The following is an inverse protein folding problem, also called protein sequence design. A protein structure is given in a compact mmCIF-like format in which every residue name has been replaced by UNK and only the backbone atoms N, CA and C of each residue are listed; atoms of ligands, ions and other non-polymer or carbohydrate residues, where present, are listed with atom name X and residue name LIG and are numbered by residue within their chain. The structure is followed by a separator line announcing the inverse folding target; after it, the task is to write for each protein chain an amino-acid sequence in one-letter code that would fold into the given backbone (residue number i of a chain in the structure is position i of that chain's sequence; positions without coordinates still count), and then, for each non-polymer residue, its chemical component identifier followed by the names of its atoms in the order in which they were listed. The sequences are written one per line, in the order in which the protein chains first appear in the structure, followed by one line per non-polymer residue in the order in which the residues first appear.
data_IF_129948820910
#
_entry.id   IF_129948820910
#
_cell.length_a   1.000
_cell.length_b   1.000
_cell.length_c   1.000
_cell.angle_alpha   90.00
_cell.angle_beta   90.00
_cell.angle_gamma   90.00
#
_symmetry.space_group_name_H-M   'P 1'
#
loop_
_entity.id
_entity.type
_entity.pdbx_description
1 polymer ?
#
# COMPACT_ATOMS: atom_id res chain seq x y z
N UNK A 1 21.39 -10.29 -13.20
CA UNK A 1 22.02 -8.90 -13.38
C UNK A 1 20.41 -8.27 -13.10
N UNK A 2 20.53 -7.19 -11.89
CA UNK A 2 19.44 -6.40 -12.00
C UNK A 2 19.40 -5.28 -13.18
N UNK A 3 18.04 -5.56 -13.65
CA UNK A 3 17.80 -4.20 -14.41
C UNK A 3 18.13 -2.66 -13.71
N UNK A 4 19.12 -2.10 -14.46
CA UNK A 4 19.32 -0.94 -14.38
C UNK A 4 17.56 0.19 -13.37
N UNK A 5 16.59 -0.18 -13.84
CA UNK A 5 15.39 0.52 -13.49
C UNK A 5 14.98 -0.60 -12.48
N UNK A 6 15.05 -1.63 -12.12
CA UNK A 6 14.71 -2.54 -10.84
C UNK A 6 15.97 -1.94 -9.63
N UNK A 7 17.24 -1.95 -9.83
CA UNK A 7 18.12 -1.37 -9.16
C UNK A 7 18.09 0.17 -8.70
N UNK A 8 17.47 1.05 -9.38
CA UNK A 8 16.89 2.36 -9.05
C UNK A 8 15.65 2.33 -8.29
N UNK A 9 15.14 1.41 -8.38
CA UNK A 9 13.42 1.19 -7.39
C UNK A 9 14.08 0.72 -5.73
N UNK A 10 14.51 -0.16 -5.89
CA UNK A 10 15.51 -0.88 -4.95
C UNK A 10 16.16 0.59 -3.89
N UNK A 11 16.89 1.05 -4.37
CA UNK A 11 17.73 1.76 -4.14
C UNK A 11 16.86 3.18 -3.33
N UNK A 12 15.15 3.38 -4.38
CA UNK A 12 14.21 4.38 -3.76
C UNK A 12 14.08 3.82 -2.57
N UNK A 13 13.21 2.75 -2.69
CA UNK A 13 13.02 1.95 -1.37
C UNK A 13 13.64 1.96 -0.11
N UNK A 14 14.91 1.80 0.05
CA UNK A 14 16.09 1.96 0.77
C UNK A 14 16.20 3.12 1.00
N UNK A 15 15.74 4.43 0.73
CA UNK A 15 16.12 5.32 0.50
C UNK A 15 14.22 5.89 1.55
N UNK A 16 13.87 5.31 0.85
CA UNK A 16 12.60 5.52 2.06
C UNK A 16 12.42 4.96 3.18
N UNK A 17 13.00 3.94 3.23
CA UNK A 17 12.67 2.93 4.62
C UNK A 17 13.98 3.76 5.58
N UNK A 18 15.10 4.22 5.07
CA UNK A 18 16.44 5.14 5.93
C UNK A 18 15.60 6.45 6.09
N UNK A 19 14.71 6.95 5.65
CA UNK A 19 14.19 8.19 5.69
C UNK A 19 13.09 7.77 6.87
N UNK A 20 12.52 7.11 6.72
CA UNK A 20 11.23 6.56 7.47
C UNK A 20 11.86 6.32 9.31
N UNK A 21 13.24 5.43 9.47
CA UNK A 21 13.62 4.36 10.26
C UNK A 21 14.64 5.66 10.63
N UNK A 22 15.25 6.54 10.59
CA UNK A 22 16.35 7.90 10.80
C UNK A 22 15.00 8.46 11.53
N UNK A 23 13.61 9.27 11.05
CA UNK A 23 12.95 9.90 11.20
C UNK A 23 12.42 9.32 13.10
N UNK A 24 11.70 8.06 13.00
CA UNK A 24 11.33 7.31 13.83
C UNK A 24 12.05 7.51 15.34
N UNK A 25 13.15 6.83 14.73
CA UNK A 25 14.28 6.69 16.05
C UNK A 25 14.73 8.26 16.54
N UNK A 26 14.09 9.42 16.22
CA UNK A 26 14.86 10.62 16.23
C UNK A 26 13.13 10.94 17.13
N UNK A 27 11.81 10.72 16.46
CA UNK A 27 10.89 10.81 17.26
C UNK A 27 10.54 10.28 18.63
N UNK A 28 10.81 8.82 18.23
CA UNK A 28 11.09 8.11 19.92
C UNK A 28 11.97 8.69 20.94
N UNK A 29 12.82 9.43 20.44
CA UNK A 29 14.15 9.56 21.35
C UNK A 29 13.63 11.07 22.04
N UNK A 30 12.87 11.81 21.12
CA UNK A 30 12.81 13.22 21.21
C UNK A 30 11.94 13.38 22.35
N UNK A 31 10.48 12.39 22.06
CA UNK A 31 9.69 12.69 22.37
C UNK A 31 9.21 11.41 23.04
N UNK A 32 9.47 10.06 23.85
CA UNK A 32 8.93 9.21 23.82
C UNK A 32 7.53 8.76 24.92
N UNK A 33 7.00 9.95 24.83
CA UNK A 33 5.51 9.70 25.53
C UNK A 33 4.42 9.70 24.32
N UNK A 34 5.10 10.85 23.17
CA UNK A 34 3.51 10.67 22.16
C UNK A 34 3.13 9.67 21.66
N UNK A 35 3.80 8.88 21.20
CA UNK A 35 3.00 7.60 20.75
C UNK A 35 1.81 6.80 21.95
N UNK A 36 2.14 6.89 23.13
CA UNK A 36 1.26 6.27 23.98
C UNK A 36 0.15 7.13 24.15
N UNK A 37 0.37 8.96 24.20
CA UNK A 37 -0.73 9.43 24.17
C UNK A 37 -1.72 9.24 22.72
N UNK A 38 -0.66 9.37 21.44
CA UNK A 38 -1.55 9.27 20.34
C UNK A 38 -2.60 7.95 20.12
N UNK A 39 -2.34 6.94 20.96
CA UNK A 39 -3.09 5.54 21.37
C UNK A 39 -4.13 5.73 22.17
N UNK A 40 -3.89 6.54 23.19
CA UNK A 40 -4.85 6.69 24.08
C UNK A 40 -4.50 5.77 25.30
N UNK A 41 -3.04 5.05 25.57
CA UNK A 41 -2.64 4.20 26.22
C UNK A 41 -1.99 5.25 27.55
N UNK A 42 -1.97 4.57 28.85
CA UNK A 42 -0.79 4.99 29.66
C UNK A 42 0.55 5.30 29.60
N UNK A 43 0.88 5.92 29.40
CA UNK A 43 2.44 6.02 29.34
C UNK A 43 3.42 5.40 30.65
N UNK A 44 3.94 4.56 29.93
CA UNK A 44 5.08 4.05 30.97
C UNK A 44 6.12 4.88 31.99
N UNK A 45 6.44 4.35 33.20
CA UNK A 45 7.00 5.16 34.43
C UNK A 45 8.00 5.13 33.95
N UNK A 46 8.63 4.57 33.10
CA UNK A 46 9.97 4.96 32.27
C UNK A 46 10.04 4.86 30.89
N UNK A 47 10.27 6.71 30.36
CA UNK A 47 9.44 6.61 28.96
C UNK A 47 11.10 6.24 27.87
N UNK A 48 11.70 6.53 29.01
CA UNK A 48 13.48 6.84 28.00
C UNK A 48 13.32 5.21 28.08
N UNK A 49 12.89 4.17 28.50
CA UNK A 49 12.80 2.66 28.00
C UNK A 49 12.23 2.50 26.24
N UNK A 50 11.65 3.47 26.06
CA UNK A 50 10.94 3.35 24.75
C UNK A 50 11.46 3.91 23.51
N UNK A 51 12.82 5.16 24.01
CA UNK A 51 13.67 5.52 23.40
C UNK A 51 15.04 4.56 23.08
N UNK A 52 15.04 3.47 23.70
CA UNK A 52 15.66 2.53 23.32
C UNK A 52 15.84 1.52 21.94
N UNK A 53 14.51 1.22 21.88
CA UNK A 53 13.80 0.13 20.33
C UNK A 53 13.93 1.55 19.03
N UNK A 54 13.83 3.10 19.56
CA UNK A 54 13.37 4.11 19.26
C UNK A 54 15.23 4.35 18.22
N UNK A 55 16.20 3.92 19.02
CA UNK A 55 17.74 4.38 19.03
C UNK A 55 17.97 3.31 17.85
N UNK A 56 17.88 2.17 18.16
CA UNK A 56 18.13 0.85 17.12
C UNK A 56 17.32 1.01 16.09
N UNK A 57 16.33 1.17 15.66
CA UNK A 57 15.35 1.54 14.36
C UNK A 57 16.14 3.03 13.84
N UNK A 58 16.44 3.64 14.59
CA UNK A 58 17.09 4.63 13.96
C UNK A 58 18.66 4.61 13.08
N UNK A 59 18.90 3.40 14.19
CA UNK A 59 20.63 2.90 13.51
C UNK A 59 20.35 2.12 12.29
N UNK A 60 19.43 1.35 12.19
CA UNK A 60 18.65 0.66 11.21
C UNK A 60 18.48 1.71 9.86
N UNK A 61 18.32 2.82 9.99
CA UNK A 61 17.85 3.89 8.92
C UNK A 61 19.45 4.05 8.28
N UNK A 62 20.39 4.12 9.55
CA UNK A 62 21.41 4.65 8.81
C UNK A 62 22.02 3.24 8.02
N UNK A 63 21.38 1.82 8.23
CA UNK A 63 21.72 0.85 7.62
C UNK A 63 21.49 0.57 6.06
N UNK A 64 20.10 1.00 6.26
CA UNK A 64 19.49 1.15 4.79
C UNK A 64 19.66 2.10 3.89
N UNK A 65 20.29 3.79 4.28
CA UNK A 65 20.86 4.08 3.60
C UNK A 65 22.35 3.98 3.01
N UNK A 66 23.30 2.96 3.61
CA UNK A 66 24.18 2.37 3.14
C UNK A 66 23.58 1.50 1.89
N UNK A 67 22.69 0.82 1.91
CA UNK A 67 21.97 -0.01 1.22
C UNK A 67 21.66 0.64 0.24
N UNK A 68 20.94 1.56 -0.16
CA UNK A 68 20.68 2.45 -0.53
C UNK A 68 22.01 2.68 -1.87
N UNK A 69 22.96 3.55 -1.27
CA UNK A 69 24.20 3.72 -1.99
C UNK A 69 25.16 2.60 -2.09
N UNK A 70 25.00 1.33 -1.57
CA UNK A 70 25.66 -0.06 -2.01
C UNK A 70 25.08 -1.02 -2.45
N UNK A 71 23.84 -1.21 -3.34
CA UNK A 71 22.87 -2.24 -3.69
C UNK A 71 23.67 -3.34 -3.83
N UNK A 72 24.92 -3.60 -4.51
CA UNK A 72 25.62 -4.87 -4.47
C UNK A 72 26.02 -5.13 -3.16
N UNK A 73 25.72 -4.52 -2.22
CA UNK A 73 26.07 -5.06 -0.64
C UNK A 73 24.97 -4.71 0.27
N UNK A 74 23.59 -5.05 -0.31
CA UNK A 74 22.59 -4.53 0.74
C UNK A 74 21.79 -6.09 1.07
N UNK A 75 21.87 -6.52 0.74
CA UNK A 75 21.65 -8.27 1.24
C UNK A 75 21.51 -8.59 2.41
N UNK A 76 22.80 -8.50 3.28
CA UNK A 76 22.86 -8.86 4.22
C UNK A 76 22.32 -7.82 5.49
N UNK A 77 22.27 -6.71 5.18
CA UNK A 77 21.41 -5.41 5.53
C UNK A 77 20.04 -6.10 5.62
N UNK A 78 19.65 -5.85 4.25
CA UNK A 78 18.21 -6.30 3.98
C UNK A 78 17.61 -7.10 5.03
N UNK A 79 18.41 -8.28 4.56
CA UNK A 79 17.92 -9.66 5.17
C UNK A 79 17.78 -9.62 6.60
N UNK A 80 18.32 -8.99 7.67
CA UNK A 80 18.45 -8.74 8.91
C UNK A 80 17.37 -7.59 8.96
N UNK A 81 17.29 -6.72 7.85
CA UNK A 81 16.19 -5.85 8.74
C UNK A 81 15.14 -6.09 8.38
N UNK A 82 14.72 -7.09 7.51
CA UNK A 82 13.64 -7.75 6.94
C UNK A 82 13.18 -8.93 8.26
N UNK A 83 13.92 -9.28 8.68
CA UNK A 83 13.99 -10.11 10.03
C UNK A 83 13.22 -9.53 11.42
N UNK A 84 13.57 -8.22 11.67
CA UNK A 84 13.29 -7.60 12.25
C UNK A 84 11.91 -6.96 12.21
N UNK A 85 11.67 -6.83 11.01
CA UNK A 85 10.55 -6.30 10.84
C UNK A 85 9.20 -7.36 10.52
N UNK A 86 9.60 -8.22 10.74
CA UNK A 86 8.98 -9.80 10.82
C UNK A 86 8.64 -9.81 12.19
N UNK A 87 9.78 -9.76 12.66
CA UNK A 87 9.64 -9.86 14.44
C UNK A 87 8.64 -8.99 15.34
N UNK A 88 8.52 -7.84 14.67
CA UNK A 88 7.68 -6.60 15.46
C UNK A 88 6.24 -7.23 15.15
N UNK A 89 5.53 -7.12 14.21
CA UNK A 89 4.37 -8.06 14.28
C UNK A 89 3.94 -9.29 15.07
N UNK A 90 4.96 -10.02 15.14
CA UNK A 90 4.81 -11.11 15.97
C UNK A 90 5.04 -10.57 17.66
N UNK A 91 5.97 -10.25 18.22
CA UNK A 91 5.87 -9.34 19.52
C UNK A 91 4.87 -8.39 19.55
N UNK A 92 4.16 -7.77 18.60
CA UNK A 92 3.34 -6.86 18.94
C UNK A 92 1.93 -8.00 18.80
N UNK A 93 1.22 -9.14 18.63
CA UNK A 93 0.17 -9.75 18.10
C UNK A 93 0.28 -10.48 19.76
N UNK A 94 1.30 -10.85 20.11
CA UNK A 94 1.62 -11.30 21.87
C UNK A 94 1.27 -10.42 22.63
N UNK A 95 1.52 -9.27 22.57
CA UNK A 95 1.06 -7.86 23.45
C UNK A 95 -0.13 -7.49 23.51
N UNK A 96 -1.25 -7.69 22.14
CA UNK A 96 -2.44 -7.66 21.75
C UNK A 96 -3.27 -8.52 22.67
N UNK A 97 -2.45 -9.75 22.40
CA UNK A 97 -3.69 -10.85 22.75
C UNK A 97 -3.42 -11.31 24.32
N UNK A 98 -2.59 -10.21 24.92
CA UNK A 98 -2.45 -10.14 26.06
C UNK A 98 -3.12 -8.97 26.95
N UNK A 99 -4.25 -8.12 26.01
CA UNK A 99 -4.97 -7.55 26.54
C UNK A 99 -3.93 -6.08 26.82
N UNK A 100 -2.57 -5.82 26.78
CA UNK A 100 -1.61 -4.77 27.25
C UNK A 100 -1.83 -3.49 26.32
N UNK A 101 -2.06 -4.33 25.22
CA UNK A 101 -2.03 -2.56 24.01
C UNK A 101 -2.95 -3.01 23.65
N UNK A 102 -3.65 -1.92 22.69
CA UNK A 102 -4.86 -1.91 22.26
C UNK A 102 -4.59 -1.90 20.37
N UNK A 103 -5.89 -2.44 19.60
CA UNK A 103 -5.06 -2.69 18.08
C UNK A 103 -5.37 -1.06 17.68
N UNK A 104 -5.14 0.04 18.15
CA UNK A 104 -5.13 1.02 17.95
C UNK A 104 -3.54 1.49 17.20
N UNK A 105 -3.05 0.36 17.90
CA UNK A 105 -1.43 0.88 17.82
C UNK A 105 -1.14 -0.05 16.19
N UNK A 106 -2.03 -0.36 15.84
CA UNK A 106 -2.11 -1.22 14.25
C UNK A 106 -1.81 0.00 12.75
N UNK A 107 -1.65 0.94 13.02
CA UNK A 107 -0.74 1.95 12.00
C UNK A 107 0.43 2.00 12.31
N UNK A 108 1.02 1.93 13.99
CA UNK A 108 2.54 1.92 13.38
C UNK A 108 2.96 0.68 13.02
N UNK A 109 2.74 -0.53 13.41
CA UNK A 109 2.79 -1.63 12.93
C UNK A 109 2.90 -1.78 11.25
N UNK A 110 1.55 -1.29 10.26
CA UNK A 110 1.77 -1.00 9.33
C UNK A 110 2.92 -0.14 8.81
N UNK A 111 3.03 0.90 9.06
CA UNK A 111 4.34 2.08 8.88
C UNK A 111 5.82 1.55 9.39
N UNK A 112 5.81 0.67 10.40
CA UNK A 112 6.91 0.60 10.52
C UNK A 112 7.52 -0.79 10.17
N UNK A 113 6.50 -1.90 9.73
CA UNK A 113 7.20 -3.05 9.45
C UNK A 113 6.54 -3.67 8.06
N UNK A 114 5.15 -3.86 7.96
CA UNK A 114 4.48 -4.40 7.17
C UNK A 114 4.44 -3.76 5.77
N UNK A 115 4.43 -2.57 5.82
CA UNK A 115 4.80 -2.17 4.33
C UNK A 115 6.28 -2.43 3.96
N UNK A 116 7.20 -2.90 4.28
CA UNK A 116 8.62 -2.99 3.77
C UNK A 116 8.31 -4.68 3.84
N UNK A 117 7.92 -5.20 4.36
CA UNK A 117 7.90 -7.13 4.38
C UNK A 117 8.09 -7.69 2.56
N UNK A 118 7.24 -6.69 1.63
CA UNK A 118 7.04 -7.02 0.29
C UNK A 118 8.33 -6.80 -0.61
N UNK A 119 8.91 -4.99 -0.18
CA UNK A 119 9.93 -4.87 -1.22
C UNK A 119 10.61 -5.22 -0.86
N UNK A 120 11.30 -5.81 0.45
CA UNK A 120 12.51 -6.29 1.11
C UNK A 120 12.52 -7.78 0.65
N UNK A 121 11.48 -7.99 0.41
CA UNK A 121 11.46 -9.64 0.69
C UNK A 121 11.40 -10.23 -1.25
N UNK A 122 10.98 -8.96 -2.07
CA UNK A 122 10.87 -8.73 -3.60
C UNK A 122 12.42 -8.44 -3.53
N UNK A 123 13.25 -8.08 -3.06
CA UNK A 123 15.04 -7.49 -2.95
C UNK A 123 15.57 -8.90 -3.04
N UNK A 124 15.41 -9.72 -1.95
CA UNK A 124 16.19 -10.73 -1.53
C UNK A 124 15.54 -11.53 -2.40
N UNK A 125 14.81 -11.87 -3.24
CA UNK A 125 14.25 -13.31 -3.92
C UNK A 125 14.33 -12.91 -5.51
N UNK A 126 14.68 -11.42 -5.84
CA UNK A 126 14.71 -11.52 -7.21
C UNK A 126 15.46 -11.91 -8.03
N UNK A 127 16.52 -12.14 -8.11
CA UNK A 127 17.53 -13.20 -8.94
C UNK A 127 17.16 -14.59 -8.69
N UNK A 128 16.25 -14.95 -7.81
CA UNK A 128 15.65 -16.69 -7.54
C UNK A 128 14.69 -16.93 -8.29
N UNK A 129 14.55 -18.41 -9.36
CA UNK A 129 13.34 -19.03 -9.54
C UNK A 129 11.89 -18.06 -9.42
N UNK A 130 11.51 -17.96 -7.70
CA UNK A 130 10.84 -17.89 -6.97
C UNK A 130 10.20 -16.05 -7.60
N UNK A 131 11.41 -15.37 -7.27
CA UNK A 131 11.54 -14.07 -7.65
C UNK A 131 11.17 -13.82 -9.44
N UNK A 132 11.60 -14.68 -9.93
CA UNK A 132 11.06 -14.57 -11.73
C UNK A 132 9.56 -15.01 -11.66
N UNK A 133 9.37 -15.84 -10.81
CA UNK A 133 7.89 -16.71 -10.90
C UNK A 133 6.40 -15.49 -10.48
N UNK A 134 7.06 -14.76 -9.44
CA UNK A 134 6.05 -13.21 -8.59
C UNK A 134 6.18 -12.56 -9.80
N UNK A 135 7.42 -11.89 -9.97
CA UNK A 135 7.14 -11.18 -11.60
C UNK A 135 6.31 -11.32 -12.66
N UNK A 136 6.20 -12.61 -13.11
CA UNK A 136 5.36 -13.20 -14.07
C UNK A 136 4.07 -12.91 -13.80
N UNK A 137 3.56 -13.42 -12.24
CA UNK A 137 2.34 -13.41 -11.78
C UNK A 137 1.35 -12.09 -11.45
N UNK A 138 2.38 -10.97 -11.67
CA UNK A 138 1.78 -10.07 -11.15
C UNK A 138 0.58 -8.91 -11.20
N UNK A 139 0.18 -9.51 -12.88
CA UNK A 139 -0.58 -8.87 -13.49
C UNK A 139 -1.87 -9.86 -12.72
N UNK A 140 -2.02 -10.73 -13.07
CA UNK A 140 -2.98 -11.48 -12.11
C UNK A 140 -3.03 -11.85 -10.86
N UNK A 141 -2.23 -11.57 -9.96
CA UNK A 141 -2.17 -11.35 -8.91
C UNK A 141 -3.04 -10.44 -8.29
N UNK A 142 -2.68 -9.20 -9.07
CA UNK A 142 -2.95 -7.09 -9.16
C UNK A 142 -4.97 -7.99 -9.51
N UNK A 143 -4.86 -8.41 -10.59
CA UNK A 143 -6.45 -8.44 -11.01
C UNK A 143 -7.48 -9.14 -9.53
N UNK A 144 -6.75 -10.20 -9.58
CA UNK A 144 -7.38 -11.44 -8.57
C UNK A 144 -7.46 -10.41 -7.30
N UNK A 145 -6.89 -10.11 -6.74
CA UNK A 145 -6.60 -9.82 -5.29
C UNK A 145 -7.91 -8.37 -5.50
N UNK A 146 -7.73 -7.36 -6.42
CA UNK A 146 -8.73 -6.06 -6.53
C UNK A 146 -10.39 -6.83 -7.16
N UNK A 147 -10.38 -7.82 -7.69
CA UNK A 147 -11.63 -8.10 -7.71
C UNK A 147 -12.29 -8.63 -6.59
N UNK A 148 -11.47 -9.43 -5.78
CA UNK A 148 -12.05 -9.94 -3.92
C UNK A 148 -11.97 -9.14 -3.55
N UNK A 149 -11.49 -7.73 -3.27
CA UNK A 149 -11.52 -6.76 -2.36
C UNK A 149 -12.73 -5.66 -3.09
N UNK A 150 -13.02 -6.07 -4.41
CA UNK A 150 -14.11 -5.47 -4.87
C UNK A 150 -16.02 -6.37 -4.40
N UNK A 151 -15.55 -7.47 -4.23
CA UNK A 151 -16.58 -8.26 -3.63
C UNK A 151 -16.85 -8.07 -2.48
N UNK A 152 -15.43 -8.15 -1.22
CA UNK A 152 -15.35 -7.95 0.02
C UNK A 152 -16.36 -6.22 0.37
N UNK A 153 -15.65 -5.44 -0.34
CA UNK A 153 -16.46 -4.08 -0.58
C UNK A 153 -18.15 -4.31 -0.58
N UNK A 154 -18.81 -4.96 -1.38
CA UNK A 154 -19.95 -4.54 -1.42
C UNK A 154 -20.49 -5.69 -0.78
N UNK A 155 -20.11 -7.03 -0.14
CA UNK A 155 -21.00 -7.81 0.25
C UNK A 155 -20.28 -7.87 2.09
N UNK A 156 -19.19 -7.34 2.51
CA UNK A 156 -18.78 -7.56 4.15
C UNK A 156 -18.57 -6.01 4.74
N UNK A 157 -18.27 -5.24 3.72
CA UNK A 157 -17.53 -3.58 4.41
C UNK A 157 -18.80 -2.41 4.23
N UNK A 158 -19.79 -2.68 2.99
CA UNK A 158 -20.74 -1.71 2.95
C UNK A 158 -21.51 -1.35 3.99
N UNK A 159 -21.77 -2.17 5.23
CA UNK A 159 -22.70 -1.67 6.12
C UNK A 159 -22.30 -0.87 7.20
N UNK A 160 -20.60 -0.97 7.25
CA UNK A 160 -20.09 0.02 7.98
C UNK A 160 -19.43 1.17 6.62
N UNK A 161 -19.96 1.44 5.82
CA UNK A 161 -19.08 2.55 5.00
C UNK A 161 -20.10 4.10 4.83
N UNK A 162 -19.90 4.91 4.03
CA UNK A 162 -20.84 6.21 3.64
C UNK A 162 -22.39 5.38 3.00
N UNK A 163 -21.93 4.37 2.48
CA UNK A 163 -23.53 4.35 1.76
C UNK A 163 -24.81 3.99 2.86
N UNK A 164 -24.19 3.40 4.14
CA UNK A 164 -25.08 4.10 5.10
C UNK A 164 -25.00 5.38 5.70
N UNK A 165 -26.34 6.23 6.17
CA UNK A 165 -26.59 7.41 6.16
C UNK A 165 -25.58 7.91 7.73
N UNK A 166 -26.86 7.20 8.61
CA UNK A 166 -25.80 7.15 9.99
C UNK A 166 -24.81 6.64 10.46
N UNK A 167 -24.01 7.46 11.45
CA UNK A 167 -23.01 6.90 11.89
C UNK A 167 -22.86 5.73 13.13
N UNK A 168 -24.36 5.93 13.75
CA UNK A 168 -25.00 4.94 15.07
C UNK A 168 -24.86 3.91 14.28
N UNK A 169 -25.68 4.04 13.33
CA UNK A 169 -25.92 2.74 11.82
C UNK A 169 -24.58 1.55 11.91
N UNK A 170 -23.74 2.24 11.33
CA UNK A 170 -22.40 2.02 10.87
C UNK A 170 -21.51 1.77 12.28
N UNK A 171 -21.74 2.34 12.64
CA UNK A 171 -20.55 1.91 14.20
C UNK A 171 -21.27 0.39 15.19
N UNK A 172 -22.37 0.21 15.25
CA UNK A 172 -23.44 -0.77 15.36
C UNK A 172 -22.74 -2.19 14.21
N UNK A 173 -23.17 -1.72 13.04
CA UNK A 173 -22.55 -2.90 12.07
C UNK A 173 -20.94 -3.56 12.45
N UNK A 174 -20.42 -2.31 12.41
CA UNK A 174 -18.64 -2.56 12.79
C UNK A 174 -18.90 -3.08 14.03
N UNK A 175 -18.96 -3.46 15.00
CA UNK A 175 -19.38 -3.57 16.39
C UNK A 175 -19.45 -5.03 16.19
N UNK A 176 -20.60 -5.73 15.83
CA UNK A 176 -21.29 -6.78 15.45
C UNK A 176 -20.57 -7.48 14.51
N UNK A 177 -19.70 -7.01 13.50
CA UNK A 177 -19.00 -7.77 12.39
C UNK A 177 -17.34 -7.56 12.25
N UNK A 178 -16.89 -7.50 13.44
CA UNK A 178 -15.69 -6.99 13.73
C UNK A 178 -14.53 -7.56 13.21
N UNK A 179 -14.70 -8.71 12.61
CA UNK A 179 -13.42 -9.52 12.01
C UNK A 179 -13.59 -9.42 10.73
N UNK A 180 -14.79 -9.35 10.14
CA UNK A 180 -15.17 -9.54 8.96
C UNK A 180 -14.57 -7.88 8.59
N UNK A 181 -15.08 -6.96 9.12
CA UNK A 181 -14.55 -5.73 8.89
C UNK A 181 -13.27 -5.69 8.63
N UNK A 182 -12.46 -5.97 9.68
CA UNK A 182 -10.71 -6.22 9.90
C UNK A 182 -9.94 -6.61 8.85
N UNK A 183 -10.83 -7.94 8.50
CA UNK A 183 -10.13 -9.18 7.09
C UNK A 183 -10.42 -8.36 5.81
N UNK A 184 -11.80 -7.47 6.00
CA UNK A 184 -12.07 -7.06 4.53
C UNK A 184 -11.04 -5.55 4.43
N UNK A 185 -10.88 -5.14 5.65
CA UNK A 185 -9.86 -3.83 5.16
C UNK A 185 -8.38 -4.54 4.88
N UNK A 186 -7.89 -5.49 5.42
CA UNK A 186 -6.71 -5.87 5.32
C UNK A 186 -6.84 -6.06 3.63
N UNK A 187 -7.70 -6.94 3.34
CA UNK A 187 -7.94 -7.51 1.85
C UNK A 187 -7.46 -6.20 0.86
N UNK A 188 -8.62 -4.94 1.08
CA UNK A 188 -8.50 -3.95 0.32
C UNK A 188 -6.87 -3.21 0.55
N UNK A 189 -6.28 -3.39 1.85
CA UNK A 189 -4.72 -2.70 1.63
C UNK A 189 -3.71 -4.22 0.97
N UNK A 190 -4.68 -5.30 0.96
CA UNK A 190 -3.53 -6.06 0.09
C UNK A 190 -4.10 -5.67 -1.31
N UNK A 191 -4.69 -5.24 -2.11
CA UNK A 191 -5.45 -5.01 -2.91
C UNK A 191 -4.42 -3.74 -3.53
N UNK A 192 -4.35 -2.87 -3.04
CA UNK A 192 -3.57 -1.36 -2.99
C UNK A 192 -1.64 -1.44 -3.01
N UNK A 193 -1.50 -2.29 -2.47
CA UNK A 193 -0.59 -3.16 -2.22
C UNK A 193 0.00 -3.49 -3.64
N UNK A 194 -0.56 -4.69 -4.10
CA UNK A 194 -0.84 -5.05 -5.54
C UNK A 194 -0.85 -4.45 -6.79
N UNK A 195 -1.42 -3.23 -6.84
CA UNK A 195 -1.68 -2.36 -7.51
C UNK A 195 -0.51 -1.85 -7.85
N UNK A 196 0.35 -1.10 -6.64
CA UNK A 196 1.82 -0.64 -6.84
C UNK A 196 2.52 -1.39 -7.35
N UNK A 197 2.57 -3.04 -7.21
CA UNK A 197 3.18 -3.90 -7.59
C UNK A 197 3.15 -4.08 -9.09
N UNK A 198 1.49 -4.09 -9.43
CA UNK A 198 1.45 -3.69 -11.02
C UNK A 198 2.28 -2.74 -11.69
N UNK A 199 2.23 -1.30 -10.87
CA UNK A 199 2.85 -0.43 -11.32
C UNK A 199 4.00 -0.28 -12.08
N UNK A 200 5.23 -0.82 -10.67
CA UNK A 200 6.03 -0.94 -10.87
C UNK A 200 6.65 -2.11 -11.82
N UNK A 201 5.87 -3.50 -11.72
CA UNK A 201 5.83 -4.65 -12.84
C UNK A 201 5.52 -3.44 -14.37
N UNK A 202 5.03 -2.90 -14.35
CA UNK A 202 4.56 -2.45 -15.58
C UNK A 202 5.51 -1.75 -16.27
N UNK A 203 6.36 -0.11 -15.36
CA UNK A 203 7.34 0.64 -15.42
C UNK A 203 8.67 -0.42 -15.98
N UNK A 204 8.79 -1.32 -15.38
CA UNK A 204 10.04 -1.86 -15.91
C UNK A 204 9.97 -2.22 -17.26
N UNK A 205 8.61 -2.32 -18.27
CA UNK A 205 8.36 -2.91 -19.24
C UNK A 205 8.29 -1.31 -20.56
N UNK A 206 8.56 -0.35 -19.93
CA UNK A 206 8.45 0.73 -21.03
C UNK A 206 9.86 1.01 -21.11
N UNK A 207 10.54 1.77 -22.04
CA UNK A 207 11.50 3.00 -22.82
C UNK A 207 12.00 3.71 -21.78
N UNK A 208 11.01 4.47 -21.31
CA UNK A 208 12.23 5.50 -20.01
C UNK A 208 11.59 5.37 -18.47
N UNK A 209 13.05 4.89 -17.94
CA UNK A 209 13.28 4.53 -16.96
C UNK A 209 12.50 5.52 -15.93
N UNK A 210 12.73 6.67 -16.23
CA UNK A 210 12.60 8.00 -15.72
C UNK A 210 11.11 7.91 -15.30
N UNK A 211 10.57 7.95 -16.23
CA UNK A 211 8.70 8.11 -16.11
C UNK A 211 8.27 7.11 -15.39
N UNK A 212 9.07 5.80 -15.70
CA UNK A 212 8.32 4.47 -14.75
C UNK A 212 8.59 4.36 -13.23
N UNK A 213 9.97 5.17 -12.70
CA UNK A 213 10.00 5.55 -11.40
C UNK A 213 8.74 6.73 -10.98
N UNK A 214 8.95 8.01 -11.52
CA UNK A 214 7.74 8.78 -11.55
C UNK A 214 6.67 8.42 -11.05
N UNK A 215 6.09 7.44 -12.15
CA UNK A 215 4.57 6.58 -11.88
C UNK A 215 4.78 5.99 -10.70
N UNK A 216 6.14 4.91 -10.49
CA UNK A 216 5.84 4.83 -9.10
C UNK A 216 5.94 5.06 -7.60
N UNK A 217 6.57 6.51 -7.65
CA UNK A 217 6.67 7.23 -6.93
C UNK A 217 5.24 7.64 -6.80
N UNK A 218 4.79 8.51 -7.40
CA UNK A 218 3.29 8.72 -7.54
C UNK A 218 2.12 7.62 -6.70
N UNK A 219 2.31 6.32 -6.98
CA UNK A 219 1.75 5.20 -6.64
C UNK A 219 1.68 4.97 -5.33
N UNK A 220 3.40 4.84 -4.54
CA UNK A 220 3.98 4.62 -3.51
C UNK A 220 3.23 5.82 -2.49
N UNK A 221 3.38 6.61 -3.02
CA UNK A 221 2.79 7.93 -2.22
C UNK A 221 0.78 7.97 -2.01
N UNK A 222 -0.05 7.53 -3.25
CA UNK A 222 -1.26 6.91 -3.01
C UNK A 222 -0.90 5.86 -1.66
N UNK A 223 -0.33 4.93 -1.98
CA UNK A 223 -0.77 3.66 -0.73
C UNK A 223 -0.60 4.34 0.13
N UNK A 224 0.40 5.25 0.77
CA UNK A 224 1.06 5.69 2.03
C UNK A 224 -0.64 6.10 2.63
N UNK A 225 -0.92 6.82 1.61
CA UNK A 225 -2.41 7.50 1.77
C UNK A 225 -3.51 6.67 2.41
N UNK A 226 -3.27 5.31 1.72
CA UNK A 226 -4.43 4.09 1.49
C UNK A 226 -4.04 3.40 2.71
N UNK A 227 -2.87 3.15 3.41
CA UNK A 227 -2.43 2.28 4.50
C UNK A 227 -2.99 2.91 5.45
N UNK A 228 -2.64 4.52 5.62
CA UNK A 228 -3.54 5.03 7.13
C UNK A 228 -4.33 5.13 6.87
N UNK A 229 -5.32 4.94 5.99
CA UNK A 229 -6.76 5.35 5.73
C UNK A 229 -7.45 4.16 6.58
N UNK A 230 -7.35 2.44 5.67
CA UNK A 230 -7.66 1.76 6.69
C UNK A 230 -6.91 0.62 7.56
N UNK A 231 -5.81 1.00 7.83
CA UNK A 231 -5.41 1.33 9.27
C UNK A 231 -5.69 1.72 10.29
N UNK A 232 -6.62 3.04 10.10
CA UNK A 232 -7.52 3.69 11.06
C UNK A 232 -8.64 2.95 11.35
N UNK A 233 -9.07 2.63 10.08
CA UNK A 233 -10.63 1.56 10.30
C UNK A 233 -10.34 0.46 10.69
N UNK A 234 -9.43 -0.15 10.94
CA UNK A 234 -8.77 -1.20 11.19
C UNK A 234 -8.72 -1.16 13.13
N UNK A 235 -8.03 -0.15 13.17
CA UNK A 235 -7.31 0.01 14.41
C UNK A 235 -8.54 0.55 15.56
N UNK A 236 -9.35 1.60 14.84
CA UNK A 236 -9.99 2.37 15.68
C UNK A 236 -11.40 2.10 15.63
N UNK A 237 -12.21 2.35 14.14
CA UNK A 237 -13.44 2.11 14.51
C UNK A 237 -13.90 0.67 15.13
N UNK A 238 -15.05 0.93 15.73
CA UNK A 238 -16.23 2.06 15.90
C UNK A 238 -15.88 3.05 16.53
N UNK A 239 -14.55 3.00 17.56
CA UNK A 239 -14.60 4.16 18.36
C UNK A 239 -14.08 5.50 17.39
N UNK A 240 -14.35 6.65 17.64
CA UNK A 240 -13.89 7.92 16.97
C UNK A 240 -14.58 7.76 15.34
N UNK A 241 -15.94 7.38 15.34
CA UNK A 241 -16.19 7.50 13.75
C UNK A 241 -16.67 8.64 13.38
N UNK A 242 -17.09 9.22 13.68
CA UNK A 242 -17.84 10.51 13.38
C UNK A 242 -16.34 11.72 12.98
N UNK A 243 -15.35 11.45 13.69
CA UNK A 243 -14.03 12.18 13.23
C UNK A 243 -13.05 11.68 11.98
N UNK A 244 -13.14 9.62 12.25
CA UNK A 244 -11.99 9.38 11.55
C UNK A 244 -12.90 8.74 10.21
N UNK A 245 -13.60 8.70 10.20
CA UNK A 245 -14.28 8.08 8.75
C UNK A 245 -14.10 9.37 8.03
N UNK A 246 -14.72 9.74 8.07
CA UNK A 246 -14.69 11.19 7.13
C UNK A 246 -13.03 11.28 6.50
N UNK A 247 -12.10 11.43 7.03
CA UNK A 247 -11.13 11.88 7.20
C UNK A 247 -10.13 10.36 6.28
N UNK A 248 -10.65 8.80 6.50
CA UNK A 248 -10.13 8.21 5.61
C UNK A 248 -11.12 7.90 4.31
N UNK A 249 -11.57 8.22 4.36
CA UNK A 249 -12.59 8.70 3.02
C UNK A 249 -11.74 9.43 2.28
N UNK A 250 -11.45 10.53 2.76
CA UNK A 250 -10.24 11.66 1.78
C UNK A 250 -8.94 11.21 1.57
N UNK A 251 -8.58 10.02 2.25
CA UNK A 251 -7.51 9.66 2.16
C UNK A 251 -7.35 8.38 1.27
N UNK A 252 -8.31 7.77 1.03
CA UNK A 252 -8.35 6.58 0.27
C UNK A 252 -9.50 6.64 -1.11
N UNK A 253 -10.30 7.17 -1.08
CA UNK A 253 -11.09 7.51 -2.22
C UNK A 253 -10.83 8.84 -2.76
N UNK A 254 -10.54 9.95 -2.21
CA UNK A 254 -9.70 11.09 -2.78
C UNK A 254 -8.15 11.26 -3.25
N UNK A 255 -7.62 11.03 -1.97
CA UNK A 255 -5.79 10.95 -2.07
C UNK A 255 -5.05 10.04 -3.22
N UNK A 256 -5.58 9.05 -2.58
CA UNK A 256 -4.79 7.55 -2.99
C UNK A 256 -5.40 7.50 -4.26
N UNK A 257 -6.39 7.18 -4.16
CA UNK A 257 -7.29 7.16 -5.92
C UNK A 257 -6.72 7.55 -6.71
N UNK A 258 -6.44 9.28 -6.51
CA UNK A 258 -6.27 9.83 -7.58
C UNK A 258 -5.00 10.11 -7.89
N UNK A 259 -3.89 9.72 -6.85
CA UNK A 259 -2.85 9.40 -6.98
C UNK A 259 -2.51 8.37 -7.83
N UNK A 260 -3.19 7.06 -7.53
CA UNK A 260 -3.24 5.70 -8.80
C UNK A 260 -3.30 6.16 -9.64
N UNK A 261 -4.76 7.09 -9.87
CA UNK A 261 -5.38 7.18 -11.42
C UNK A 261 -3.89 8.00 -12.32
N UNK A 262 -3.58 9.03 -11.38
CA UNK A 262 -2.18 9.86 -11.98
C UNK A 262 -0.86 9.40 -12.23
N UNK A 263 -0.89 8.24 -11.47
CA UNK A 263 0.32 6.81 -12.10
C UNK A 263 0.25 5.99 -13.49
N UNK A 264 -1.19 6.00 -13.37
CA UNK A 264 -1.64 5.09 -14.65
C UNK A 264 -1.68 5.41 -15.34
N UNK A 265 -2.36 7.33 -15.02
CA UNK A 265 -2.06 8.01 -16.48
C UNK A 265 -0.67 8.41 -17.39
N UNK A 266 0.52 8.21 -15.85
CA UNK A 266 1.77 8.61 -16.31
C UNK A 266 2.47 7.07 -17.32
N UNK A 267 2.19 6.27 -16.92
CA UNK A 267 2.23 4.91 -17.57
C UNK A 267 1.56 4.36 -18.63
N UNK A 268 0.22 5.07 -18.64
CA UNK A 268 -0.11 4.87 -20.24
C UNK A 268 0.25 5.68 -20.82
N UNK A 269 1.10 7.01 -20.74
CA UNK A 269 1.32 7.90 -21.71
C UNK A 269 2.73 7.46 -22.33
N UNK A 270 3.68 6.94 -21.24
CA UNK A 270 4.69 6.18 -21.24
C UNK A 270 5.04 4.97 -21.99
N UNK A 271 3.84 4.31 -22.37
CA UNK A 271 3.55 3.19 -23.14
C UNK A 271 2.90 3.35 -24.61
N UNK A 272 3.75 3.81 -25.65
CA UNK A 272 3.16 3.85 -26.75
C UNK A 272 2.44 2.56 -27.16
N UNK A 273 3.10 1.53 -27.33
CA UNK A 273 2.52 0.07 -27.79
C UNK A 273 0.99 -0.09 -27.35
N UNK A 274 0.34 0.53 -26.23
CA UNK A 274 -1.23 0.42 -26.13
C UNK A 274 -1.51 1.32 -26.76
N UNK A 275 -2.18 0.19 -28.18
CA UNK A 275 -3.01 1.20 -28.82
C UNK A 275 -4.19 0.81 -29.08
N UNK A 276 -5.56 1.11 -29.92
CA UNK A 276 -6.31 0.49 -30.01
C UNK A 276 -7.52 0.51 -28.89
N UNK A 277 -8.41 -0.28 -28.67
CA UNK A 277 -9.32 -0.69 -27.83
C UNK A 277 -8.89 -0.47 -26.51
N UNK A 278 -7.30 -1.20 -25.93
CA UNK A 278 -7.10 -1.28 -24.63
C UNK A 278 -6.45 0.13 -24.20
N UNK A 279 -6.27 1.09 -24.97
CA UNK A 279 -5.64 1.92 -24.56
C UNK A 279 -7.30 3.55 -24.34
N UNK A 280 -8.32 2.64 -25.10
CA UNK A 280 -9.42 3.52 -24.78
C UNK A 280 -10.06 3.11 -23.83
N UNK A 281 -9.94 1.50 -23.26
CA UNK A 281 -10.26 0.63 -21.67
C UNK A 281 -9.67 1.60 -20.41
N UNK A 282 -7.54 1.50 -20.74
CA UNK A 282 -7.23 2.80 -19.98
C UNK A 282 -7.91 3.84 -19.56
N UNK A 283 -8.12 4.76 -20.82
CA UNK A 283 -9.05 5.79 -20.27
C UNK A 283 -10.20 6.07 -19.34
N UNK A 284 -11.08 5.05 -19.67
CA UNK A 284 -12.40 4.67 -19.35
C UNK A 284 -12.00 4.01 -17.68
N UNK A 285 -10.63 3.76 -17.59
CA UNK A 285 -10.59 3.27 -16.19
C UNK A 285 -10.29 4.59 -15.49
N UNK A 286 -8.89 5.39 -16.20
CA UNK A 286 -8.77 6.78 -15.04
C UNK A 286 -9.53 7.51 -15.61
N UNK A 287 -10.51 8.09 -16.52
CA UNK A 287 -12.01 8.74 -16.15
C UNK A 287 -12.90 8.53 -15.12
N UNK A 288 -12.93 7.30 -14.59
CA UNK A 288 -13.33 6.58 -13.26
C UNK A 288 -12.73 6.56 -12.04
N UNK A 289 -11.56 6.85 -12.33
CA UNK A 289 -11.08 6.99 -11.21
C UNK A 289 -10.62 8.71 -10.61
N UNK A 290 -10.73 9.46 -11.45
CA UNK A 290 -10.59 11.09 -11.22
C UNK A 290 -12.12 11.32 -11.00
N UNK A 291 -13.66 9.92 -11.94
CA UNK A 291 -15.00 10.79 -11.27
C UNK A 291 -15.08 10.47 -9.31
N UNK A 292 -14.38 9.15 -9.53
CA UNK A 292 -14.38 8.67 -7.34
C UNK A 292 -13.64 9.67 -6.72
N UNK A 293 -12.57 10.37 -7.06
CA UNK A 293 -11.71 11.72 -6.59
C UNK A 293 -12.90 12.91 -6.01
N UNK A 294 -13.41 13.18 -7.50
CA UNK A 294 -14.57 14.39 -7.15
C UNK A 294 -15.52 14.18 -6.55
N UNK A 295 -15.39 12.69 -6.47
CA UNK A 295 -17.25 12.35 -6.14
C UNK A 295 -16.78 12.57 -4.69
N UNK A 296 -15.92 12.21 -4.00
CA UNK A 296 -15.20 11.83 -2.22
C UNK A 296 -15.27 13.48 -2.22
N UNK A 297 -14.34 13.80 -2.95
CA UNK A 297 -14.53 15.34 -2.35
C UNK A 297 -15.56 16.48 -2.08
N UNK A 298 -16.86 16.18 -3.27
CA UNK A 298 -18.09 17.02 -2.96
C UNK A 298 -18.65 15.67 -1.88
N UNK A 299 -18.57 15.04 -1.15
CA UNK A 299 -19.19 14.05 -0.87
C UNK A 299 -20.59 13.32 -0.87
N UNK A 300 -20.35 12.83 -2.38
CA UNK A 300 -21.49 12.02 -3.47
C UNK A 300 -21.18 10.63 -3.23
N UNK A 301 -22.11 9.85 -2.07
CA UNK A 301 -21.96 8.55 -1.99
C UNK A 301 -22.64 7.66 -2.84
N UNK A 302 -23.57 8.30 -3.72
CA UNK A 302 -23.89 7.64 -5.16
C UNK A 302 -22.98 7.91 -6.02
N UNK A 303 -22.26 9.12 -6.64
CA UNK A 303 -21.25 9.12 -7.28
C UNK A 303 -20.29 8.06 -7.04
N UNK A 304 -19.63 8.06 -5.54
CA UNK A 304 -18.02 7.09 -5.19
C UNK A 304 -18.49 5.35 -5.21
N UNK A 305 -19.95 5.46 -5.17
CA UNK A 305 -20.65 3.38 -5.71
C UNK A 305 -20.85 3.65 -6.90
N UNK A 306 -20.82 4.24 -8.04
CA UNK A 306 -21.04 4.36 -9.33
C UNK A 306 -19.66 4.31 -9.84
N UNK A 307 -19.03 4.93 -9.26
CA UNK A 307 -17.71 5.27 -9.95
C UNK A 307 -16.29 4.28 -9.84
N UNK A 308 -16.24 3.74 -8.26
CA UNK A 308 -15.77 2.88 -7.73
C UNK A 308 -16.06 1.21 -8.52
N UNK A 309 -17.46 0.85 -8.61
CA UNK A 309 -17.84 0.08 -9.50
C UNK A 309 -17.72 0.03 -10.94
N UNK A 310 -17.89 1.27 -11.52
CA UNK A 310 -17.00 1.02 -12.80
C UNK A 310 -15.52 1.09 -13.46
N UNK A 311 -14.39 1.86 -11.91
CA UNK A 311 -13.55 1.58 -11.71
C UNK A 311 -13.36 0.04 -11.46
N UNK A 312 -13.52 -0.55 -11.17
CA UNK A 312 -12.99 -2.16 -10.62
C UNK A 312 -13.33 -2.89 -11.56
N UNK A 313 -14.77 -3.14 -12.45
CA UNK A 313 -14.99 -3.80 -13.51
C UNK A 313 -14.30 -3.45 -14.55
N UNK A 314 -13.95 -1.96 -15.10
CA UNK A 314 -13.66 -1.45 -16.04
C UNK A 314 -11.17 -2.68 -15.72
N UNK A 315 -10.88 -2.35 -14.60
CA UNK A 315 -9.53 -2.31 -13.79
C UNK A 315 -9.50 -3.84 -13.94
N UNK A 316 -9.89 -4.72 -13.69
CA UNK A 316 -9.49 -6.50 -13.32
C UNK A 316 -9.49 -6.60 -14.19
N UNK A 317 -10.41 -6.60 -15.01
CA UNK A 317 -10.18 -7.84 -16.87
C UNK A 317 -9.33 -7.02 -17.43
N UNK A 318 -9.09 -5.39 -17.37
CA UNK A 318 -8.28 -5.01 -17.90
C UNK A 318 -6.18 -5.48 -17.87
N UNK A 319 -6.32 -5.15 -16.53
CA UNK A 319 -4.91 -5.39 -15.83
C UNK A 319 -4.46 -7.02 -16.65
N UNK A 320 -5.36 -8.06 -16.13
CA UNK A 320 -5.04 -9.43 -16.86
C UNK A 320 -4.53 -9.25 -18.32
N UNK A 321 -5.92 -8.86 -19.22
CA UNK A 321 -5.73 -8.76 -20.31
C UNK A 321 -4.37 -7.89 -21.35
N UNK A 322 -3.80 -6.94 -20.35
CA UNK A 322 -3.03 -5.98 -20.56
C UNK A 322 -1.51 -6.68 -20.20
N UNK A 323 -1.73 -7.28 -18.92
CA UNK A 323 -0.35 -8.04 -18.61
C UNK A 323 -0.29 -9.15 -19.33
N UNK A 324 -1.22 -9.90 -20.12
CA UNK A 324 -0.96 -11.42 -20.71
C UNK A 324 -0.54 -10.80 -22.45
N UNK A 325 -1.28 -9.57 -23.07
CA UNK A 325 -0.25 -9.27 -23.79
C UNK A 325 1.25 -8.48 -23.73
N UNK A 326 1.52 -7.70 -22.53
CA UNK A 326 2.98 -6.83 -23.01
C UNK A 326 3.39 -8.65 -22.63
N UNK A 327 3.21 -9.37 -21.80
CA UNK A 327 4.29 -10.82 -21.65
C UNK A 327 4.42 -11.82 -22.75
N UNK A 328 3.49 -11.71 -23.52
CA UNK A 328 3.32 -12.21 -24.96
C UNK A 328 4.07 -11.46 -26.11
N UNK A 329 3.74 -10.39 -25.89
CA UNK A 329 4.87 -9.66 -26.86
C UNK A 329 5.94 -9.48 -26.94
N UNK A 330 6.54 -9.59 -25.91
CA UNK A 330 7.90 -9.77 -25.67
C UNK A 330 8.84 -10.54 -25.37
N UNK A 331 7.94 -12.02 -25.98
CA UNK A 331 8.79 -13.09 -26.03
C UNK A 331 8.29 -13.82 -28.03
N UNK A 332 7.58 -12.66 -28.85
CA UNK A 332 8.12 -13.13 -30.01
C UNK A 332 9.10 -12.25 -30.51
N UNK A 333 10.53 -12.83 -31.04
CA UNK A 333 11.79 -12.55 -31.76
C UNK A 333 11.27 -11.52 -32.74
N UNK A 334 11.37 -9.99 -33.46
CA UNK A 334 10.94 -9.97 -34.60
C UNK A 334 11.24 -10.23 -35.87
N UNK A 335 10.04 -11.12 -36.36
CA UNK A 335 10.07 -11.67 -37.19
C UNK A 335 10.91 -10.95 -38.61
N UNK A 336 12.42 -11.00 -39.12
CA UNK A 336 13.36 -10.42 -39.97
C UNK A 336 12.26 -10.66 -40.92
#
# INVERSE_FOLDING_TARGET
MTSDYRAKLYRLVFGLAAIYDLAFGLWACRWPRSLFDSVEVASPNYPALWSCPGMVIGLYGVLYAYAAYRIDRAAPIISVGLAGKILGPIGWLMVINSGKWPLRTFTLIVFNDLIWWLPFGLFLLDETRFGKWLRRITPWACATINALAALVMLFSLRGGTEAISSFAERATYIAEHAVSWRTGWAIWMAAAVSLVAFFAWWGASIRSTRWGIVACVVAILGLACDLLAESLFIGWLPARIETLAPVGSLLTGCAANGLYTIAGVILTLATPSIHGVLRVWAWAIWTSGFALTVCTMIGSVTGMVVSTTALMLLLCPWVAVFGWKLQHECHQPAAA
#
